data_IF_421709243075
#
_entry.id   IF_421709243075
#
_cell.length_a   1.000
_cell.length_b   1.000
_cell.length_c   1.000
_cell.angle_alpha   90.00
_cell.angle_beta   90.00
_cell.angle_gamma   90.00
#
_symmetry.space_group_name_H-M   'P 1'
#
loop_
_entity.id
_entity.type
_entity.pdbx_description
1 polymer ?
#
# COMPACT_ATOMS: atom_id res chain seq x y z
N UNK A 1 -10.35 -17.55 -23.91
CA UNK A 1 -11.20 -17.57 -22.87
C UNK A 1 -10.36 -18.27 -21.67
N UNK A 2 -10.00 -17.87 -20.35
CA UNK A 2 -9.82 -18.55 -19.31
C UNK A 2 -10.92 -19.70 -18.70
N UNK A 3 -10.26 -20.33 -18.12
CA UNK A 3 -11.33 -21.57 -17.04
C UNK A 3 -11.78 -20.13 -16.13
N UNK A 4 -13.17 -20.73 -15.79
CA UNK A 4 -14.15 -20.18 -14.90
C UNK A 4 -13.50 -20.58 -13.21
N UNK A 5 -13.13 -21.63 -13.14
CA UNK A 5 -12.37 -21.97 -11.78
C UNK A 5 -10.90 -21.48 -11.83
N UNK A 6 -10.39 -21.28 -13.02
CA UNK A 6 -8.69 -20.44 -12.44
C UNK A 6 -9.37 -18.74 -12.63
N UNK A 7 -10.57 -18.01 -12.95
CA UNK A 7 -10.58 -16.85 -12.46
C UNK A 7 -11.08 -17.11 -11.10
N UNK A 8 -11.69 -17.71 -10.72
CA UNK A 8 -12.35 -17.34 -9.03
C UNK A 8 -11.42 -17.67 -8.68
N UNK A 9 -10.36 -18.62 -8.64
CA UNK A 9 -8.94 -18.31 -7.45
C UNK A 9 -8.19 -17.28 -7.84
N UNK A 10 -8.61 -16.54 -8.75
CA UNK A 10 -8.01 -14.88 -8.35
C UNK A 10 -7.85 -14.23 -7.10
N UNK A 11 -9.08 -14.57 -6.48
CA UNK A 11 -9.54 -14.20 -5.10
C UNK A 11 -7.97 -14.16 -4.17
N UNK A 12 -7.50 -15.71 -4.39
CA UNK A 12 -6.49 -16.37 -3.35
C UNK A 12 -5.17 -15.65 -4.08
N UNK A 13 -4.93 -15.01 -5.40
CA UNK A 13 -3.67 -14.94 -5.95
C UNK A 13 -3.22 -13.60 -5.95
N UNK A 14 -2.11 -13.05 -5.55
CA UNK A 14 -1.14 -12.52 -4.65
C UNK A 14 -0.80 -12.07 -6.26
N UNK A 15 -0.20 -10.38 -6.33
CA UNK A 15 -0.03 -9.56 -7.52
C UNK A 15 -0.99 -9.44 -8.28
N UNK A 16 -0.46 -8.67 -9.84
CA UNK A 16 -1.47 -8.37 -10.63
C UNK A 16 -1.36 -9.77 -11.82
N UNK A 17 -2.31 -10.31 -11.93
CA UNK A 17 -2.49 -11.33 -12.42
C UNK A 17 -2.85 -11.49 -13.94
N UNK A 18 -2.61 -9.94 -14.54
CA UNK A 18 -2.87 -9.51 -15.87
C UNK A 18 -1.85 -8.77 -16.10
N UNK A 19 -0.57 -9.00 -15.66
CA UNK A 19 0.47 -8.13 -15.46
C UNK A 19 0.36 -6.48 -14.85
N UNK A 20 1.64 -5.81 -14.47
CA UNK A 20 1.38 -4.98 -13.74
C UNK A 20 2.50 -4.19 -15.08
N UNK A 21 2.30 -2.50 -14.50
CA UNK A 21 3.08 -1.47 -15.65
C UNK A 21 3.69 -0.26 -14.74
N UNK A 22 4.86 0.15 -14.55
CA UNK A 22 5.49 1.21 -14.09
C UNK A 22 5.89 2.15 -15.36
N UNK A 23 4.76 2.89 -15.88
CA UNK A 23 5.03 3.79 -16.91
C UNK A 23 4.37 4.87 -16.67
N UNK A 24 5.11 5.81 -16.71
CA UNK A 24 4.57 7.77 -16.78
C UNK A 24 4.56 7.85 -18.32
N UNK A 25 3.66 8.28 -18.52
CA UNK A 25 3.04 8.35 -19.88
C UNK A 25 2.53 10.44 -20.13
N UNK A 26 3.42 10.86 -19.12
CA UNK A 26 3.61 12.46 -19.06
C UNK A 26 2.64 12.98 -18.98
N UNK A 27 2.43 14.63 -19.79
CA UNK A 27 1.04 15.14 -20.01
C UNK A 27 0.64 14.75 -21.46
N UNK A 28 -0.43 14.72 -21.71
CA UNK A 28 -1.17 15.25 -23.09
C UNK A 28 -0.35 16.12 -23.68
N UNK A 29 0.26 17.26 -23.40
CA UNK A 29 0.58 18.46 -23.92
C UNK A 29 1.95 17.93 -24.28
N UNK A 30 2.80 17.48 -23.84
CA UNK A 30 4.14 17.13 -23.66
C UNK A 30 4.52 15.81 -24.47
N UNK A 31 3.54 15.04 -24.51
CA UNK A 31 3.30 13.53 -25.30
C UNK A 31 2.18 13.64 -25.76
N UNK A 32 1.78 14.25 -26.72
CA UNK A 32 0.37 14.07 -27.28
C UNK A 32 0.37 12.65 -27.84
N UNK A 33 1.30 12.65 -29.02
CA UNK A 33 1.84 10.90 -29.72
C UNK A 33 1.06 9.71 -28.83
N UNK A 34 1.89 9.46 -27.76
CA UNK A 34 1.31 8.66 -26.64
C UNK A 34 -0.05 8.32 -26.82
N UNK A 35 -0.84 9.49 -26.24
CA UNK A 35 -2.34 9.28 -26.00
C UNK A 35 -2.65 9.24 -27.34
N UNK A 36 -2.46 9.64 -28.71
CA UNK A 36 -3.23 9.41 -29.61
C UNK A 36 -2.80 8.38 -30.21
N UNK A 37 -1.71 7.52 -29.75
CA UNK A 37 -1.49 5.71 -29.89
C UNK A 37 -2.53 5.03 -28.83
N UNK A 38 -2.97 5.67 -27.72
CA UNK A 38 -4.14 4.89 -26.83
C UNK A 38 -5.44 4.69 -27.40
N UNK A 39 -5.90 5.72 -28.03
CA UNK A 39 -6.50 5.69 -28.47
C UNK A 39 -7.05 5.80 -30.46
N UNK A 40 -5.97 5.20 -30.71
CA UNK A 40 -6.05 4.74 -31.65
C UNK A 40 -5.94 3.11 -31.61
N UNK A 41 -5.40 2.22 -30.26
CA UNK A 41 -5.44 1.21 -30.43
C UNK A 41 -6.89 0.69 -29.74
N UNK A 42 -7.55 1.86 -28.97
CA UNK A 42 -8.62 1.43 -28.27
C UNK A 42 -9.79 1.75 -29.26
N UNK A 43 -9.79 2.29 -30.30
CA UNK A 43 -10.55 2.76 -31.57
C UNK A 43 -10.44 0.68 -32.56
N UNK A 44 -8.70 0.63 -32.67
CA UNK A 44 -8.76 -0.25 -33.75
C UNK A 44 -9.34 -2.00 -32.88
N UNK A 45 -9.07 -1.94 -31.49
CA UNK A 45 -9.85 -3.31 -31.13
C UNK A 45 -11.28 -3.20 -30.11
N UNK A 46 -12.19 -1.88 -30.55
CA UNK A 46 -13.47 -1.11 -30.63
C UNK A 46 -13.89 -1.91 -28.76
N UNK A 47 -12.65 -0.87 -27.78
CA UNK A 47 -12.43 -0.84 -26.71
C UNK A 47 -13.68 0.54 -26.37
N UNK A 48 -14.86 0.21 -25.55
CA UNK A 48 -15.79 1.13 -24.86
C UNK A 48 -15.49 1.57 -23.72
N UNK A 49 -14.97 0.69 -22.50
CA UNK A 49 -14.70 0.91 -21.57
C UNK A 49 -13.30 0.57 -21.12
N UNK A 50 -13.29 1.22 -20.08
CA UNK A 50 -11.60 1.60 -19.44
C UNK A 50 -11.60 1.16 -17.96
N UNK A 51 -11.03 -0.05 -17.06
CA UNK A 51 -10.87 0.16 -16.11
C UNK A 51 -9.59 0.18 -15.37
N UNK A 52 -9.24 1.33 -15.03
CA UNK A 52 -7.69 1.13 -14.44
C UNK A 52 -7.65 1.12 -12.77
N UNK A 53 -6.54 -0.17 -12.40
CA UNK A 53 -6.79 -0.54 -10.91
C UNK A 53 -5.56 0.00 -10.42
N UNK A 54 -5.36 1.10 -9.53
CA UNK A 54 -4.26 1.27 -9.08
C UNK A 54 -4.16 2.87 -7.81
N UNK A 55 -3.40 3.07 -7.61
CA UNK A 55 -2.69 4.13 -6.94
C UNK A 55 -3.15 5.68 -7.06
N UNK A 56 -3.13 6.75 -6.55
CA UNK A 56 -2.80 8.15 -6.55
C UNK A 56 -2.58 8.05 -8.59
N UNK A 57 -1.05 7.99 -8.79
CA UNK A 57 -0.74 8.19 -9.94
C UNK A 57 -1.22 7.85 -11.25
N UNK A 58 -2.28 6.04 -10.87
CA UNK A 58 -2.96 5.55 -11.73
C UNK A 58 -4.26 6.36 -12.05
N UNK A 59 -4.66 6.84 -10.86
CA UNK A 59 -6.24 7.62 -10.98
C UNK A 59 -5.55 9.29 -11.81
N UNK A 60 -4.89 9.45 -11.84
CA UNK A 60 -3.95 10.94 -12.74
C UNK A 60 -4.01 10.43 -13.94
N UNK A 61 -3.37 9.28 -14.37
CA UNK A 61 -3.27 8.62 -15.60
C UNK A 61 -4.39 8.23 -15.90
N UNK A 62 -5.51 7.84 -15.56
CA UNK A 62 -6.71 7.37 -15.79
C UNK A 62 -7.61 8.69 -15.81
N UNK A 63 -7.53 9.80 -15.40
CA UNK A 63 -8.05 11.26 -15.34
C UNK A 63 -7.53 11.77 -17.27
N UNK A 64 -5.87 11.77 -17.09
CA UNK A 64 -5.82 12.03 -19.00
C UNK A 64 -6.00 11.31 -19.60
N UNK A 65 -5.93 10.18 -19.52
CA UNK A 65 -6.80 9.17 -20.95
C UNK A 65 -8.39 9.84 -21.03
N UNK A 66 -8.99 9.78 -19.88
CA UNK A 66 -10.69 10.25 -20.43
C UNK A 66 -10.94 11.43 -20.67
N UNK A 67 -9.78 12.91 -20.11
CA UNK A 67 -10.00 13.78 -21.12
C UNK A 67 -9.41 13.92 -22.26
N UNK A 68 -8.75 13.20 -22.82
CA UNK A 68 -8.12 12.68 -23.97
C UNK A 68 -8.81 12.41 -24.95
N UNK A 69 -9.11 11.22 -24.38
CA UNK A 69 -10.33 10.49 -25.53
C UNK A 69 -11.36 11.29 -25.64
N UNK A 70 -12.30 11.91 -24.59
CA UNK A 70 -12.95 12.80 -25.15
C UNK A 70 -13.13 14.09 -26.00
N UNK A 71 -11.78 14.36 -25.82
CA UNK A 71 -10.97 15.71 -26.79
C UNK A 71 -10.87 14.98 -28.81
N UNK A 72 -10.46 14.40 -28.21
CA UNK A 72 -10.46 12.88 -29.51
C UNK A 72 -11.60 12.57 -30.50
N UNK A 73 -12.82 12.79 -29.25
CA UNK A 73 -14.26 12.02 -30.29
C UNK A 73 -14.13 11.24 -29.88
N UNK A 74 -13.62 10.18 -29.00
CA UNK A 74 -14.00 8.66 -28.81
C UNK A 74 -14.80 8.72 -27.25
N UNK A 75 -16.00 8.06 -27.15
CA UNK A 75 -16.67 7.80 -26.32
C UNK A 75 -16.06 6.50 -25.61
N UNK A 76 -16.14 6.98 -24.67
CA UNK A 76 -14.70 6.00 -23.47
C UNK A 76 -15.60 6.23 -22.41
N UNK A 77 -15.74 4.72 -21.39
CA UNK A 77 -16.02 5.01 -20.32
C UNK A 77 -14.64 4.63 -19.37
N UNK A 78 -14.51 5.55 -18.72
CA UNK A 78 -12.88 5.65 -17.69
C UNK A 78 -13.52 5.42 -15.98
N UNK A 79 -13.02 4.04 -15.37
CA UNK A 79 -13.42 4.20 -13.98
C UNK A 79 -12.20 3.76 -13.32
N UNK A 80 -11.66 4.39 -12.60
CA UNK A 80 -10.77 3.87 -11.56
C UNK A 80 -11.05 2.95 -10.67
N UNK A 81 -10.26 1.91 -10.45
CA UNK A 81 -10.13 1.34 -9.30
C UNK A 81 -9.14 1.22 -8.05
N UNK A 82 -9.76 1.88 -6.88
CA UNK A 82 -8.85 1.89 -5.85
C UNK A 82 -7.79 0.82 -5.82
N UNK A 83 -6.24 0.83 -5.08
CA UNK A 83 -5.41 -0.33 -4.83
C UNK A 83 -4.15 0.43 -4.65
N UNK A 84 -3.87 0.24 -3.50
CA UNK A 84 -2.50 0.73 -2.76
C UNK A 84 -2.62 -0.07 -1.75
N UNK A 85 -1.05 -0.31 -0.74
CA UNK A 85 -0.97 -0.43 0.46
C UNK A 85 -0.57 0.64 1.32
N UNK A 86 -0.25 1.37 0.82
CA UNK A 86 0.37 3.06 1.72
C UNK A 86 -1.22 3.50 2.41
N UNK A 87 -2.59 3.34 1.74
CA UNK A 87 -3.55 3.97 2.20
C UNK A 87 -4.02 5.30 2.24
N UNK A 88 -3.14 6.05 1.30
CA UNK A 88 -2.78 7.11 1.08
C UNK A 88 -4.19 8.19 -0.30
N UNK A 89 -4.76 7.61 -0.31
CA UNK A 89 -5.84 7.33 -1.61
C UNK A 89 -6.99 8.17 -0.84
N UNK A 90 -7.11 9.67 -1.06
CA UNK A 90 -8.16 10.63 -0.61
C UNK A 90 -9.81 10.03 -1.02
N UNK A 91 -10.51 10.90 -0.34
CA UNK A 91 -12.66 10.17 -0.81
C UNK A 91 -12.38 9.02 -0.95
N UNK A 92 -11.89 8.29 -0.02
CA UNK A 92 -12.18 6.58 0.25
C UNK A 92 -11.48 6.37 1.79
N UNK A 93 -12.47 6.01 2.76
CA UNK A 93 -12.42 5.31 3.82
C UNK A 93 -11.01 4.68 3.74
N UNK A 94 -10.68 3.40 2.86
CA UNK A 94 -9.45 2.93 3.21
C UNK A 94 -9.07 2.60 1.30
N UNK A 95 -7.46 1.91 1.36
CA UNK A 95 -7.61 1.88 -0.17
C UNK A 95 -7.44 0.34 0.13
N UNK A 96 -8.11 -0.71 -0.78
CA UNK A 96 -8.16 -1.84 -0.82
C UNK A 96 -6.21 -2.65 -1.12
N UNK A 97 -5.62 -3.10 -0.80
CA UNK A 97 -4.63 -4.13 0.07
C UNK A 97 -3.82 -3.75 1.84
N UNK A 98 -4.34 -2.53 2.02
CA UNK A 98 -3.97 -1.34 3.23
C UNK A 98 -4.20 -2.35 4.56
N UNK A 99 -5.65 -3.35 4.50
CA UNK A 99 -6.39 -3.66 5.65
C UNK A 99 -5.11 -5.46 5.84
N UNK A 100 -4.65 -5.83 4.91
CA UNK A 100 -4.05 -7.28 4.54
C UNK A 100 -3.19 -7.26 5.10
N UNK A 101 -2.10 -5.61 4.49
CA UNK A 101 -0.69 -5.14 4.67
C UNK A 101 -0.38 -5.06 6.30
N UNK A 102 -1.64 -4.29 6.78
CA UNK A 102 -1.63 -3.79 8.22
C UNK A 102 -1.76 -4.96 9.09
N UNK A 103 -2.62 -6.15 8.67
CA UNK A 103 -2.63 -7.38 9.48
C UNK A 103 -1.57 -7.77 9.48
N UNK A 104 -0.66 -8.08 8.27
CA UNK A 104 0.93 -8.59 8.55
C UNK A 104 2.05 -8.01 9.33
N UNK A 105 1.88 -6.48 8.96
CA UNK A 105 3.00 -5.94 9.94
C UNK A 105 2.53 -6.33 10.96
N UNK A 106 1.05 -5.90 11.60
CA UNK A 106 0.56 -6.32 13.54
C UNK A 106 1.38 -7.79 13.84
N UNK A 107 0.83 -8.82 12.66
CA UNK A 107 1.16 -9.82 13.45
C UNK A 107 2.47 -9.66 13.28
N UNK A 108 3.60 -10.01 12.24
CA UNK A 108 5.05 -10.01 12.06
C UNK A 108 5.61 -9.21 14.06
N UNK A 109 4.94 -8.21 13.89
CA UNK A 109 5.62 -7.11 14.94
C UNK A 109 5.43 -8.55 16.28
N UNK A 110 4.35 -8.71 16.28
CA UNK A 110 3.76 -9.20 17.36
C UNK A 110 4.82 -10.39 17.82
N UNK A 111 4.76 -11.43 16.51
CA UNK A 111 5.68 -13.00 16.91
C UNK A 111 7.18 -12.54 16.71
N UNK A 112 7.53 -11.62 16.16
CA UNK A 112 9.32 -11.22 16.80
C UNK A 112 8.96 -10.79 17.96
N UNK A 113 8.03 -10.00 19.04
CA UNK A 113 8.45 -9.40 20.14
C UNK A 113 8.51 -10.43 20.80
N UNK A 114 7.37 -12.13 20.95
CA UNK A 114 7.46 -13.03 21.92
C UNK A 114 9.03 -13.59 21.68
N UNK A 115 9.60 -13.50 20.42
CA UNK A 115 11.14 -14.15 20.38
C UNK A 115 12.13 -13.32 20.88
N UNK A 116 11.90 -11.87 20.50
CA UNK A 116 12.77 -11.21 21.48
C UNK A 116 12.78 -11.01 22.48
N UNK A 117 11.56 -11.14 23.25
CA UNK A 117 11.37 -10.81 24.84
C UNK A 117 12.23 -12.14 25.32
N UNK A 118 12.12 -13.41 24.35
CA UNK A 118 12.95 -14.60 25.42
C UNK A 118 14.15 -14.57 24.79
N UNK A 119 14.58 -14.15 24.36
CA UNK A 119 16.00 -14.17 24.22
C UNK A 119 17.00 -12.65 25.16
N UNK A 120 15.83 -11.58 25.33
CA UNK A 120 16.30 -10.48 25.73
C UNK A 120 17.15 -10.34 26.70
N UNK A 121 17.11 -11.33 27.99
CA UNK A 121 18.03 -10.97 29.22
C UNK A 121 19.56 -11.43 28.85
N UNK A 122 20.26 -12.22 27.94
CA UNK A 122 21.54 -12.07 27.56
C UNK A 122 22.11 -11.84 26.17
N UNK A 123 20.72 -11.83 25.20
CA UNK A 123 21.35 -11.77 23.88
C UNK A 123 21.04 -10.10 23.16
N UNK A 124 20.12 -10.28 21.90
CA UNK A 124 19.03 -9.25 21.31
C UNK A 124 18.63 -8.67 22.07
N UNK A 125 18.86 -6.90 22.53
CA UNK A 125 17.77 -5.67 23.27
C UNK A 125 16.62 -5.24 22.21
N UNK A 126 17.51 -5.14 20.81
CA UNK A 126 16.45 -4.37 19.80
C UNK A 126 16.60 -5.02 18.67
N UNK A 127 15.32 -5.20 17.64
CA UNK A 127 15.05 -5.34 16.45
C UNK A 127 14.43 -4.30 15.84
N UNK A 128 14.47 -4.10 14.62
CA UNK A 128 14.09 -3.15 13.74
C UNK A 128 13.60 -3.84 12.12
N UNK A 129 12.24 -2.90 12.33
CA UNK A 129 11.86 -3.59 11.01
C UNK A 129 11.50 -2.39 10.29
N UNK A 130 11.68 -2.27 9.14
CA UNK A 130 11.37 -1.56 8.12
C UNK A 130 10.64 -2.25 7.01
N UNK A 131 9.59 -0.60 7.10
CA UNK A 131 8.42 -1.04 5.71
C UNK A 131 8.29 0.18 4.75
N UNK A 132 7.84 -0.19 3.96
CA UNK A 132 7.44 0.65 2.79
C UNK A 132 6.29 2.03 3.53
N UNK A 133 6.40 2.70 2.61
CA UNK A 133 5.82 3.96 2.57
C UNK A 133 6.75 4.98 2.92
N UNK A 134 6.67 5.48 1.15
CA UNK A 134 7.88 6.56 0.95
C UNK A 134 7.27 8.25 1.28
N UNK A 135 6.04 8.44 1.77
CA UNK A 135 5.25 9.77 1.59
C UNK A 135 4.29 9.96 2.86
N UNK A 136 3.69 8.19 3.26
CA UNK A 136 2.68 8.15 3.87
C UNK A 136 3.45 7.24 5.14
N UNK A 137 3.03 7.22 6.61
CA UNK A 137 3.74 6.20 7.25
C UNK A 137 2.25 5.09 7.86
N UNK A 138 1.37 4.64 7.01
CA UNK A 138 0.42 4.63 7.15
C UNK A 138 0.59 2.46 7.77
N UNK A 139 1.31 1.88 6.86
CA UNK A 139 2.16 0.65 7.05
C UNK A 139 2.85 1.02 8.37
N UNK A 140 3.95 1.78 9.02
CA UNK A 140 4.13 2.23 10.21
C UNK A 140 3.60 2.05 11.10
N UNK A 141 2.72 2.81 11.12
CA UNK A 141 1.63 3.37 11.91
C UNK A 141 1.16 2.10 12.29
N UNK A 142 0.54 0.72 11.24
CA UNK A 142 -0.43 -0.19 11.47
C UNK A 142 0.36 -1.08 12.67
N UNK A 143 2.07 -0.98 12.91
CA UNK A 143 2.65 -1.89 13.68
C UNK A 143 1.77 -1.33 15.48
N UNK A 144 1.26 -0.46 15.53
CA UNK A 144 1.12 0.08 16.85
C UNK A 144 -0.42 -0.92 16.94
N UNK A 145 -0.63 -1.58 16.76
CA UNK A 145 -2.05 -2.33 16.20
C UNK A 145 -1.58 -3.61 17.21
N UNK A 146 -0.09 -4.30 17.07
CA UNK A 146 0.52 -5.56 17.78
C UNK A 146 0.45 -5.37 19.11
N UNK A 147 0.08 -4.40 19.66
CA UNK A 147 -0.03 -4.43 21.45
C UNK A 147 -1.64 -3.64 22.04
N UNK A 148 -1.96 -3.54 22.81
CA UNK A 148 -3.03 -3.15 23.55
C UNK A 148 -2.72 -1.64 24.17
N UNK A 149 -1.46 -1.87 24.82
CA UNK A 149 -1.04 -1.13 25.79
C UNK A 149 0.07 -0.26 25.03
N UNK A 150 -0.17 1.06 25.34
CA UNK A 150 0.75 2.33 25.04
C UNK A 150 1.55 2.51 25.25
N UNK A 151 1.95 1.90 26.58
CA UNK A 151 3.76 1.82 27.13
C UNK A 151 4.24 0.33 26.18
N UNK A 152 3.64 0.23 25.37
CA UNK A 152 4.41 -1.56 25.12
C UNK A 152 5.95 -0.97 24.35
N UNK A 153 6.83 -2.23 24.00
CA UNK A 153 8.51 -1.78 23.44
C UNK A 153 8.04 -1.35 22.28
N UNK A 154 7.58 -0.88 21.57
CA UNK A 154 7.31 -0.95 20.58
C UNK A 154 7.89 0.94 20.38
N UNK A 155 8.46 1.18 19.65
CA UNK A 155 8.81 3.01 18.70
C UNK A 155 8.43 2.54 16.88
N UNK A 156 7.43 3.39 17.14
CA UNK A 156 7.43 3.23 15.65
C UNK A 156 8.06 4.80 15.35
N UNK A 157 8.73 4.36 13.46
CA UNK A 157 9.02 6.03 13.11
C UNK A 157 8.48 5.91 11.88
N UNK A 158 7.65 7.32 11.86
CA UNK A 158 6.26 7.62 10.61
C UNK A 158 7.05 8.98 9.86
N UNK A 159 6.56 8.29 8.57
CA UNK A 159 7.00 9.60 7.27
C UNK A 159 6.75 10.84 7.64
N UNK A 160 6.01 11.13 8.15
CA UNK A 160 5.29 12.42 8.88
C UNK A 160 6.14 13.13 9.70
N UNK A 161 7.27 12.61 10.59
CA UNK A 161 7.97 13.23 11.83
C UNK A 161 9.31 12.91 11.28
N UNK A 162 10.00 14.55 11.43
CA UNK A 162 11.27 14.04 11.35
C UNK A 162 12.07 13.27 12.40
N UNK A 163 12.79 12.86 11.92
CA UNK A 163 13.67 12.04 12.54
C UNK A 163 15.04 12.77 13.29
N UNK A 164 14.91 12.80 14.43
CA UNK A 164 15.98 13.28 15.49
C UNK A 164 16.70 12.26 16.42
N UNK A 165 17.72 11.98 15.97
CA UNK A 165 18.51 10.99 16.46
C UNK A 165 18.49 10.80 17.68
N UNK A 166 18.77 11.89 18.56
CA UNK A 166 19.13 12.07 20.05
C UNK A 166 17.44 11.80 20.61
N UNK A 167 16.55 12.97 20.47
CA UNK A 167 15.42 11.96 20.76
C UNK A 167 14.99 10.53 20.76
N UNK A 168 14.96 9.82 19.57
CA UNK A 168 15.01 8.89 19.03
C UNK A 168 16.26 7.97 20.24
N UNK A 169 17.30 8.12 20.69
CA UNK A 169 18.21 7.05 21.17
C UNK A 169 17.23 7.02 23.15
N UNK A 170 17.01 8.34 23.20
CA UNK A 170 16.46 8.66 24.33
C UNK A 170 14.63 7.82 24.67
N UNK A 171 14.42 7.59 23.80
CA UNK A 171 13.14 7.13 23.69
C UNK A 171 13.14 5.57 23.61
N UNK A 172 14.26 4.79 22.94
CA UNK A 172 14.72 3.51 23.16
C UNK A 172 15.61 3.48 24.34
N UNK A 173 16.42 3.61 24.83
CA UNK A 173 17.00 4.02 26.27
C UNK A 173 15.86 3.77 27.23
N UNK A 174 14.77 4.46 27.17
CA UNK A 174 13.58 4.22 28.02
C UNK A 174 12.85 3.19 27.93
N UNK A 175 12.27 2.69 26.50
CA UNK A 175 12.13 1.12 26.40
C UNK A 175 12.86 0.12 26.85
N UNK A 176 13.89 0.08 26.75
CA UNK A 176 14.77 -0.86 26.93
C UNK A 176 15.30 -0.89 28.39
N UNK A 177 14.75 0.27 28.70
CA UNK A 177 15.14 0.06 30.63
C UNK A 177 13.62 -0.35 31.01
N UNK A 178 12.66 -0.24 30.59
CA UNK A 178 11.70 -0.53 31.33
C UNK A 178 11.27 -1.69 30.78
N UNK A 179 10.97 -2.49 29.59
CA UNK A 179 10.82 -3.59 28.79
C UNK A 179 11.86 -4.83 28.91
N UNK A 180 13.41 -4.04 29.17
CA UNK A 180 14.82 -5.21 28.81
C UNK A 180 14.66 -5.20 27.55
N UNK A 181 14.05 -4.76 26.24
CA UNK A 181 14.16 -4.94 24.91
C UNK A 181 13.35 -4.32 24.34
N UNK A 182 13.26 -3.54 22.84
CA UNK A 182 13.18 -2.53 22.16
C UNK A 182 12.46 -3.52 20.93
N UNK A 183 11.41 -2.94 19.60
CA UNK A 183 11.30 -3.39 18.60
C UNK A 183 10.92 -1.39 18.44
N UNK A 184 11.41 -1.58 16.67
CA UNK A 184 11.84 -0.24 16.36
C UNK A 184 10.89 -0.65 14.67
N UNK A 185 9.49 0.15 14.33
CA UNK A 185 8.82 -0.06 12.99
C UNK A 185 9.33 1.27 12.31
N UNK A 186 10.02 1.15 11.51
CA UNK A 186 10.16 2.51 10.66
C UNK A 186 9.75 2.80 9.02
N UNK A 187 9.09 3.62 8.46
CA UNK A 187 8.61 3.78 7.32
C UNK A 187 10.18 4.56 6.41
N UNK A 188 9.73 3.60 5.08
CA UNK A 188 11.19 3.71 4.45
C UNK A 188 11.29 4.93 4.24
N UNK A 189 10.19 6.16 4.03
CA UNK A 189 10.53 7.22 3.87
C UNK A 189 10.60 8.40 5.09
N UNK A 190 11.15 7.97 5.68
CA UNK A 190 11.33 8.65 7.22
C UNK A 190 12.52 9.77 6.99
N UNK A 191 12.35 10.91 7.25
CA UNK A 191 12.68 12.60 6.82
C UNK A 191 13.61 12.96 8.02
N UNK A 192 14.66 13.42 7.84
CA UNK A 192 15.85 13.91 8.45
C UNK A 192 16.28 15.18 7.81
N UNK A 193 15.56 16.60 8.52
CA UNK A 193 15.55 17.65 8.33
C UNK A 193 15.24 18.65 6.85
N UNK A 194 13.88 17.70 6.59
CA UNK A 194 12.98 17.86 5.17
C UNK A 194 13.51 17.28 4.30
N UNK A 195 14.97 15.97 4.10
CA UNK A 195 15.02 15.20 3.18
C UNK A 195 15.06 13.55 4.01
N UNK A 196 14.77 12.68 2.62
CA UNK A 196 14.80 11.45 3.32
C UNK A 196 15.99 11.21 4.23
N UNK A 197 16.11 10.35 5.11
CA UNK A 197 17.00 10.26 5.81
C UNK A 197 18.28 9.38 5.26
N UNK A 198 17.54 8.53 4.50
CA UNK A 198 18.79 7.70 3.20
C UNK A 198 18.82 8.22 1.69
N UNK A 199 19.59 8.61 1.02
CA UNK A 199 19.54 8.85 -0.08
C UNK A 199 19.45 7.09 -0.92
N UNK A 200 18.77 7.59 -2.15
CA UNK A 200 18.51 6.46 -3.21
C UNK A 200 20.11 6.45 -3.66
N UNK A 201 20.74 4.93 -3.52
CA UNK A 201 21.89 5.10 -4.16
C UNK A 201 21.95 4.91 -5.60
N UNK A 202 21.31 4.87 -6.19
CA UNK A 202 21.15 4.78 -8.17
C UNK A 202 19.22 5.14 -8.30
N UNK A 203 19.02 6.46 -9.32
CA UNK A 203 17.79 6.55 -9.92
C UNK A 203 17.36 5.32 -10.51
N UNK A 204 16.14 5.01 -10.34
CA UNK A 204 16.01 3.88 -11.19
C UNK A 204 15.44 4.36 -12.67
N UNK A 205 15.59 3.56 -13.46
CA UNK A 205 15.37 4.04 -14.97
C UNK A 205 14.21 4.44 -15.97
N UNK A 206 13.44 4.35 -14.44
CA UNK A 206 11.75 5.23 -14.76
C UNK A 206 11.35 6.45 -13.75
N UNK A 207 12.83 7.08 -13.16
CA UNK A 207 12.92 8.24 -12.68
C UNK A 207 11.97 8.09 -11.46
N UNK A 208 12.18 6.64 -10.44
CA UNK A 208 11.99 7.51 -9.07
C UNK A 208 12.89 6.86 -8.52
N UNK A 209 13.43 7.39 -7.27
CA UNK A 209 14.47 6.66 -6.52
C UNK A 209 13.98 5.96 -5.65
N UNK A 210 14.52 4.58 -5.26
CA UNK A 210 14.84 3.50 -4.97
C UNK A 210 15.14 4.11 -3.66
N UNK A 211 14.02 4.10 -2.17
CA UNK A 211 14.70 4.27 -1.18
C UNK A 211 15.18 3.05 -0.62
N UNK A 212 16.13 2.93 0.57
CA UNK A 212 16.13 1.89 0.87
C UNK A 212 17.79 2.01 2.34
N UNK A 213 18.02 0.84 2.71
CA UNK A 213 18.99 1.32 4.16
C UNK A 213 18.72 1.90 5.02
N UNK A 214 17.71 1.88 5.53
CA UNK A 214 17.43 3.06 7.01
C UNK A 214 17.51 2.04 8.27
N UNK A 215 16.90 0.83 7.83
CA UNK A 215 16.80 -0.22 8.97
C UNK A 215 18.64 0.12 9.54
N UNK A 216 19.26 -0.87 8.53
CA UNK A 216 21.17 -1.01 8.70
C UNK A 216 21.33 0.70 9.38
N UNK A 217 20.76 1.72 9.19
CA UNK A 217 21.50 3.19 9.46
C UNK A 217 21.07 3.21 10.72
N UNK A 218 19.31 2.52 11.39
CA UNK A 218 18.68 2.60 12.70
C UNK A 218 19.76 1.84 13.53
N UNK A 219 20.12 0.64 12.72
CA UNK A 219 20.62 -0.11 13.72
C UNK A 219 22.34 -0.17 14.05
N UNK A 220 22.90 0.51 13.05
CA UNK A 220 24.41 1.28 13.72
C UNK A 220 23.91 2.74 14.68
N UNK A 221 22.95 3.58 14.49
CA UNK A 221 22.45 3.92 15.71
C UNK A 221 22.58 3.67 17.33
N UNK A 222 21.48 2.39 16.98
CA UNK A 222 21.57 1.41 18.17
C UNK A 222 22.63 0.78 18.99
N UNK A 223 23.59 0.41 17.58
CA UNK A 223 24.54 -0.65 18.12
C UNK A 223 26.15 0.43 18.68
N UNK A 224 25.53 1.39 18.22
CA UNK A 224 27.00 2.82 19.40
C UNK A 224 26.36 2.90 20.52
N UNK A 225 25.14 2.51 21.02
CA UNK A 225 24.99 2.64 22.54
C UNK A 225 24.84 1.22 23.25
N UNK A 226 25.45 0.45 22.58
CA UNK A 226 25.76 -1.04 23.31
C UNK A 226 24.60 -1.98 22.91
N UNK A 227 23.66 -1.76 22.57
CA UNK A 227 22.72 -2.84 22.23
C UNK A 227 23.05 -3.49 21.14
N UNK A 228 22.98 -4.97 21.21
CA UNK A 228 22.72 -6.00 20.26
C UNK A 228 21.68 -6.09 19.25
N UNK A 229 21.54 -5.13 18.47
CA UNK A 229 20.46 -4.87 17.42
C UNK A 229 20.63 -6.04 16.32
N UNK A 230 19.03 -6.55 15.79
CA UNK A 230 19.10 -7.02 14.71
C UNK A 230 18.27 -6.34 13.55
N UNK A 231 18.15 -6.75 12.49
CA UNK A 231 16.93 -6.08 11.53
C UNK A 231 16.28 -6.79 10.41
N UNK A 232 15.16 -6.17 9.87
CA UNK A 232 14.60 -6.95 8.40
C UNK A 232 14.34 -5.71 7.55
N UNK A 233 13.88 -5.68 6.28
CA UNK A 233 13.14 -5.02 5.91
C UNK A 233 12.02 -5.99 5.32
N UNK A 234 10.79 -5.51 5.28
CA UNK A 234 9.69 -5.94 4.96
C UNK A 234 9.67 -6.32 3.26
N UNK A 235 10.15 -5.39 2.55
CA UNK A 235 9.86 -5.17 1.11
C UNK A 235 8.75 -6.01 0.70
N UNK A 236 8.98 -6.77 -0.60
CA UNK A 236 7.56 -7.17 -1.25
C UNK A 236 6.72 -8.52 -0.42
N UNK A 237 7.71 -8.98 0.51
CA UNK A 237 6.71 -9.88 1.09
C UNK A 237 5.33 -8.97 2.18
N UNK A 238 5.97 -7.92 2.04
CA UNK A 238 4.36 -7.68 3.04
C UNK A 238 3.32 -6.92 1.82
N UNK A 239 3.69 -6.75 0.74
CA UNK A 239 2.36 -6.75 -0.66
C UNK A 239 1.63 -8.32 -1.18
N UNK A 240 2.58 -9.08 -0.53
CA UNK A 240 2.29 -10.27 -1.22
C UNK A 240 1.84 -11.35 -0.45
N UNK A 241 1.57 -11.08 1.08
CA UNK A 241 1.41 -12.03 2.03
C UNK A 241 -0.04 -12.74 1.91
N UNK A 242 0.00 -13.22 1.07
CA UNK A 242 -1.35 -13.36 0.75
C UNK A 242 -2.17 -14.45 1.73
N UNK A 243 -1.47 -15.60 2.95
CA UNK A 243 -1.75 -15.94 3.83
C UNK A 243 -2.27 -15.55 5.16
N UNK A 244 -1.75 -14.66 4.94
CA UNK A 244 -2.67 -13.13 6.33
C UNK A 244 -3.35 -12.32 5.80
N UNK A 245 -3.91 -12.50 4.36
CA UNK A 245 -4.92 -11.37 4.10
C UNK A 245 -6.26 -11.59 5.07
N UNK A 246 -6.28 -9.93 5.22
CA UNK A 246 -7.63 -9.23 6.39
C UNK A 246 -8.51 -9.63 5.04
N UNK A 247 -9.84 -10.86 5.83
CA UNK A 247 -11.37 -10.87 4.89
C UNK A 247 -11.86 -9.71 4.37
N UNK A 248 -11.78 -8.42 5.95
CA UNK A 248 -12.73 -7.17 5.45
C UNK A 248 -11.85 -7.01 4.29
N UNK A 249 -10.76 -6.88 3.56
CA UNK A 249 -9.69 -6.11 2.67
C UNK A 249 -10.43 -6.77 1.10
N UNK A 250 -10.07 -8.30 1.57
CA UNK A 250 -10.37 -8.55 0.18
C UNK A 250 -11.93 -8.64 -0.25
N UNK A 251 -13.01 -8.48 0.59
CA UNK A 251 -14.34 -8.03 0.47
C UNK A 251 -14.39 -6.84 0.56
N UNK A 252 -13.32 -6.11 0.27
CA UNK A 252 -13.73 -4.65 -0.02
C UNK A 252 -13.10 -4.71 -1.60
N UNK A 253 -11.76 -4.82 -1.97
CA UNK A 253 -11.04 -5.20 -2.64
C UNK A 253 -12.14 -5.90 -4.14
N UNK A 254 -12.95 -7.01 -3.58
CA UNK A 254 -14.01 -7.59 -4.73
C UNK A 254 -15.07 -6.79 -4.87
N UNK A 255 -15.55 -6.13 -3.90
CA UNK A 255 -16.77 -4.76 -4.12
C UNK A 255 -16.26 -3.98 -5.48
N UNK A 256 -15.35 -3.51 -4.62
CA UNK A 256 -15.01 -2.34 -5.45
C UNK A 256 -14.49 -2.35 -7.21
N UNK A 257 -14.08 -3.74 -7.58
CA UNK A 257 -14.34 -4.59 -8.88
C UNK A 257 -15.50 -4.52 -9.60
N UNK A 258 -16.43 -5.17 -8.47
CA UNK A 258 -17.77 -5.30 -8.97
C UNK A 258 -18.40 -4.30 -9.28
N UNK A 259 -18.22 -2.97 -8.05
CA UNK A 259 -18.62 -1.60 -8.33
C UNK A 259 -18.28 -0.85 -9.65
N UNK A 260 -17.08 -1.14 -9.75
CA UNK A 260 -16.85 -0.52 -11.11
C UNK A 260 -17.30 -0.67 -12.34
N UNK A 261 -17.58 -1.89 -12.64
CA UNK A 261 -18.47 -2.71 -13.69
C UNK A 261 -19.90 -2.03 -13.42
N UNK A 262 -20.70 -1.95 -12.40
CA UNK A 262 -22.23 -1.61 -12.23
C UNK A 262 -22.01 0.12 -12.68
N UNK A 263 -21.15 1.17 -12.01
CA UNK A 263 -20.69 1.91 -12.07
C UNK A 263 -20.68 2.27 -13.99
N UNK A 264 -20.06 1.48 -14.78
CA UNK A 264 -20.01 1.66 -16.08
C UNK A 264 -21.17 1.40 -16.60
N UNK A 265 -21.93 0.32 -15.89
CA UNK A 265 -23.25 -0.07 -16.58
C UNK A 265 -24.62 1.07 -17.19
N UNK A 266 -24.18 1.81 -15.67
CA UNK A 266 -25.22 2.87 -14.76
C UNK A 266 -24.56 4.20 -16.08
N UNK A 267 -23.49 3.89 -17.18
CA UNK A 267 -22.93 4.91 -17.36
C UNK A 267 -22.30 6.12 -16.96
N UNK A 268 -22.12 5.54 -15.83
CA UNK A 268 -20.50 6.64 -14.70
C UNK A 268 -19.40 6.54 -15.60
N UNK A 269 -18.95 7.70 -15.77
CA UNK A 269 -17.63 8.20 -15.80
C UNK A 269 -15.96 8.68 -15.45
N UNK A 270 -15.11 8.28 -15.71
CA UNK A 270 -14.13 9.75 -14.93
C UNK A 270 -14.53 9.87 -13.72
N UNK A 271 -14.85 8.58 -13.02
CA UNK A 271 -14.99 8.37 -11.53
C UNK A 271 -14.25 7.29 -11.58
N UNK A 272 -13.69 7.18 -9.88
CA UNK A 272 -12.74 6.09 -9.04
C UNK A 272 -14.18 5.75 -8.00
N UNK A 273 -14.02 4.54 -7.56
CA UNK A 273 -14.79 3.76 -6.97
C UNK A 273 -14.16 4.26 -5.38
N UNK A 274 -15.15 4.68 -4.59
CA UNK A 274 -14.49 5.44 -3.19
C UNK A 274 -15.21 4.26 -2.07
N UNK A 275 -14.40 3.53 -0.86
CA UNK A 275 -14.95 2.55 0.32
C UNK A 275 -15.67 4.06 1.30
N UNK A 276 -16.56 4.01 1.80
CA UNK A 276 -17.46 4.92 2.49
C UNK A 276 -18.06 4.14 4.53
N UNK A 277 -17.28 4.66 5.05
CA UNK A 277 -17.50 4.21 6.38
C UNK A 277 -19.01 4.62 6.58
N UNK A 278 -19.65 4.06 7.35
CA UNK A 278 -20.93 4.41 7.59
C UNK A 278 -21.07 3.97 8.95
N UNK A 279 -20.21 3.35 9.58
CA UNK A 279 -20.12 2.64 10.47
C UNK A 279 -19.23 2.23 11.57
N UNK A 280 -18.69 2.73 12.92
CA UNK A 280 -17.52 2.14 13.86
C UNK A 280 -17.54 0.82 14.11
N UNK A 281 -18.92 0.85 14.87
CA UNK A 281 -19.17 -0.59 15.67
C UNK A 281 -20.98 -0.82 15.58
N UNK A 282 -21.36 -1.94 14.96
CA UNK A 282 -20.62 -2.38 13.86
C UNK A 282 -19.98 -1.68 12.72
N UNK A 283 -18.66 -2.03 13.09
CA UNK A 283 -17.96 -1.18 11.12
C UNK A 283 -19.05 -1.87 10.32
N UNK A 284 -19.42 -1.04 9.43
CA UNK A 284 -20.38 -1.04 7.89
C UNK A 284 -19.20 0.28 7.07
N UNK A 285 -19.68 -0.52 5.80
CA UNK A 285 -19.31 0.10 4.73
C UNK A 285 -19.90 0.20 3.74
N UNK A 286 -20.09 1.50 2.70
CA UNK A 286 -21.04 1.59 1.64
C UNK A 286 -19.94 1.69 -0.01
N UNK A 287 -20.24 1.54 -1.02
CA UNK A 287 -19.42 2.17 -1.99
C UNK A 287 -20.44 3.20 -3.08
N UNK A 288 -19.22 4.50 -3.30
CA UNK A 288 -19.68 5.41 -4.01
C UNK A 288 -18.81 5.79 -4.95
N UNK A 289 -19.01 6.79 -6.06
CA UNK A 289 -17.84 7.31 -7.10
C UNK A 289 -17.43 8.70 -6.54
N UNK A 290 -16.45 8.85 -6.79
CA UNK A 290 -15.91 10.29 -7.00
C UNK A 290 -14.87 10.29 -8.09
N UNK A 291 -14.74 12.15 -8.14
CA UNK A 291 -14.12 12.37 -9.68
C UNK A 291 -12.70 12.05 -9.45
N UNK A 292 -12.56 11.74 -11.11
CA UNK A 292 -10.95 11.08 -10.72
C UNK A 292 -10.04 12.29 -10.59
N UNK A 293 -10.36 13.65 -11.01
CA UNK A 293 -9.29 14.67 -10.69
C UNK A 293 -9.33 15.11 -9.37
N UNK A 294 -10.13 14.62 -8.37
CA UNK A 294 -10.02 14.87 -6.77
C UNK A 294 -9.57 14.30 -5.82
N UNK A 295 -9.04 12.96 -6.82
CA UNK A 295 -8.22 11.84 -6.37
C UNK A 295 -7.03 11.83 -6.76
N UNK A 296 -6.72 12.38 -8.16
CA UNK A 296 -5.33 12.23 -8.87
C UNK A 296 -4.48 12.90 -8.67
N UNK A 297 -3.20 12.61 -8.22
CA UNK A 297 -2.04 12.86 -7.49
C UNK A 297 -2.05 13.81 -6.20
N UNK A 298 -2.97 13.00 -5.58
CA UNK A 298 -3.02 13.21 -3.69
C UNK A 298 -2.64 12.55 -3.30
N UNK A 299 -1.72 12.47 -2.45
CA UNK A 299 -1.35 11.63 -1.11
C UNK A 299 -2.18 12.07 0.58
N UNK A 300 -2.60 10.91 1.02
CA UNK A 300 -3.05 11.18 2.28
C UNK A 300 -2.28 10.87 3.04
N UNK A 301 -1.60 11.27 4.26
CA UNK A 301 -0.53 11.56 5.28
C UNK A 301 -1.50 10.59 6.37
N UNK A 302 -0.46 10.13 7.27
CA UNK A 302 -1.15 9.90 8.52
C UNK A 302 -2.07 11.11 8.79
N UNK A 303 -2.93 11.17 9.70
CA UNK A 303 -3.35 11.90 10.08
C UNK A 303 -2.80 12.88 11.48
N UNK A 304 -2.33 13.89 11.99
CA UNK A 304 -2.03 14.31 13.14
C UNK A 304 -2.37 13.73 14.79
N UNK A 305 -4.12 13.59 14.97
CA UNK A 305 -4.51 12.87 15.43
C UNK A 305 -4.58 11.46 16.16
N UNK A 306 -3.95 10.56 14.39
CA UNK A 306 -3.65 9.34 14.78
C UNK A 306 -2.46 9.01 15.21
N UNK A 307 -1.64 10.26 15.68
CA UNK A 307 -0.09 10.34 15.59
C UNK A 307 0.07 10.63 17.45
N UNK A 308 0.52 10.04 18.13
CA UNK A 308 0.97 10.29 19.98
C UNK A 308 1.92 11.74 19.75
N UNK A 309 1.41 12.17 20.89
CA UNK A 309 2.28 12.94 21.34
C UNK A 309 3.84 13.16 21.23
N UNK A 310 3.79 12.21 21.68
CA UNK A 310 5.37 11.84 21.80
C UNK A 310 6.33 11.57 20.21
N UNK A 311 5.23 11.28 19.00
CA UNK A 311 5.56 10.73 17.74
C UNK A 311 6.30 9.37 17.58
N UNK A 312 6.37 8.55 18.54
CA UNK A 312 6.52 6.70 18.30
C UNK A 312 5.65 6.48 18.99
N UNK A 313 4.16 6.54 18.11
CA UNK A 313 3.38 5.49 18.54
C UNK A 313 1.95 6.22 17.87
N UNK A 314 1.04 5.42 17.92
CA UNK A 314 0.07 5.57 17.77
C UNK A 314 -1.51 5.93 18.82
N UNK A 315 -2.13 6.88 18.22
CA UNK A 315 -3.85 6.84 19.34
C UNK A 315 -4.58 5.91 19.68
N UNK A 316 -5.35 5.87 20.52
CA UNK A 316 -6.91 5.15 20.21
C UNK A 316 -7.49 5.59 18.86
N UNK A 317 -7.61 6.77 18.72
CA UNK A 317 -8.65 7.12 17.29
C UNK A 317 -7.76 6.31 16.02
N UNK A 318 -6.92 6.21 15.92
CA UNK A 318 -6.29 5.11 15.04
C UNK A 318 -5.71 3.80 15.18
N UNK A 319 -6.02 3.01 16.31
CA UNK A 319 -6.50 2.02 16.59
C UNK A 319 -7.71 1.75 16.30
N UNK A 320 -9.09 3.02 16.30
CA UNK A 320 -10.36 2.31 16.15
C UNK A 320 -10.43 2.72 14.63
N UNK A 321 -10.01 3.15 13.73
CA UNK A 321 -9.80 3.57 12.42
C UNK A 321 -9.36 2.21 12.04
N UNK A 322 -7.84 1.78 12.54
CA UNK A 322 -7.25 -0.07 11.82
C UNK A 322 -8.27 -0.90 11.99
N UNK A 323 -8.67 -0.92 12.95
CA UNK A 323 -8.75 -2.26 13.60
C UNK A 323 -9.89 -3.39 13.17
N UNK A 324 -10.84 -1.95 12.47
CA UNK A 324 -11.88 -3.35 11.79
C UNK A 324 -11.37 -3.84 10.62
N UNK A 325 -10.18 -2.98 9.78
CA UNK A 325 -9.49 -3.33 8.61
C UNK A 325 -9.05 -4.84 8.61
N UNK A 326 -8.71 -5.44 9.70
CA UNK A 326 -7.57 -6.38 9.61
C UNK A 326 -8.41 -7.42 9.98
N UNK A 327 -9.88 -7.11 10.14
CA UNK A 327 -10.69 -8.45 10.67
C UNK A 327 -10.71 -9.42 9.65
N UNK A 328 -11.09 -10.76 10.35
CA UNK A 328 -11.08 -11.93 9.45
C UNK A 328 -10.22 -12.31 8.44
N UNK A 329 -10.02 -13.85 8.82
CA UNK A 329 -9.27 -14.82 8.15
C UNK A 329 -9.45 -15.19 6.27
N UNK A 330 -9.18 -14.97 5.61
CA UNK A 330 -8.80 -15.34 4.26
C UNK A 330 -8.21 -15.71 3.40
N UNK A 331 -7.64 -17.35 4.00
CA UNK A 331 -6.57 -17.65 3.29
C UNK A 331 -6.78 -18.34 1.94
N UNK A 332 -5.57 -18.48 1.38
CA UNK A 332 -5.75 -19.58 0.34
C UNK A 332 -5.97 -20.38 0.13
N UNK A 333 -6.57 -21.92 -0.36
CA UNK A 333 -5.96 -23.14 -0.72
C UNK A 333 -4.88 -23.66 -0.35
N UNK A 334 -4.73 -24.85 0.47
CA UNK A 334 -3.22 -25.39 -0.01
C UNK A 334 -3.38 -26.31 -0.09
N UNK A 335 -2.41 -26.85 -1.05
CA UNK A 335 -2.02 -28.38 -1.13
C UNK A 335 -0.65 -28.48 -1.09
N UNK A 336 -0.42 -30.19 -0.24
CA UNK A 336 1.26 -30.17 0.16
C UNK A 336 2.16 -29.27 0.50
N UNK A 337 1.33 -28.72 1.62
CA UNK A 337 1.43 -27.59 2.33
C UNK A 337 2.17 -26.28 1.52
N UNK A 338 1.80 -26.24 0.85
CA UNK A 338 1.72 -24.41 -0.21
C UNK A 338 0.26 -24.35 -0.71
N UNK A 339 0.60 -22.49 -0.55
CA UNK A 339 -0.79 -22.33 -1.36
C UNK A 339 -0.97 -22.64 -2.65
N UNK A 340 -2.34 -22.64 -3.39
CA UNK A 340 -2.68 -22.73 -4.31
C UNK A 340 -2.83 -21.35 -4.82
N UNK A 341 -2.31 -21.26 -6.30
CA UNK A 341 -2.69 -19.80 -7.34
C UNK A 341 -2.99 -20.12 -8.14
N UNK A 342 -4.19 -19.23 -8.69
CA UNK A 342 -4.36 -19.00 -10.27
C UNK A 342 -3.23 -19.68 -11.26
N UNK A 343 -3.98 -20.33 -12.47
CA UNK A 343 -3.12 -20.42 -13.35
C UNK A 343 -3.54 -20.37 -14.50
N UNK A 344 -3.22 -18.50 -15.06
CA UNK A 344 -4.25 -18.13 -16.14
C UNK A 344 -3.17 -18.90 -17.46
N UNK A 345 -4.14 -18.96 -18.90
CA UNK A 345 -3.29 -18.89 -20.29
C UNK A 345 -2.80 -17.99 -20.44
N UNK A 346 -3.24 -16.40 -20.32
CA UNK A 346 -2.69 -15.38 -20.61
C UNK A 346 -3.01 -15.17 -22.23
N UNK A 347 -3.78 -16.16 -23.20
CA UNK A 347 -3.40 -16.07 -24.60
C UNK A 347 -3.60 -14.41 -25.05
N UNK A 348 -2.95 -13.75 -25.88
CA UNK A 348 -2.31 -12.50 -26.51
C UNK A 348 -3.68 -12.71 -27.70
N UNK A 349 -4.24 -11.16 -27.55
CA UNK A 349 -5.21 -10.71 -28.72
C UNK A 349 -3.71 -10.51 -29.97
N UNK A 350 -3.84 -10.61 -31.64
CA UNK A 350 -2.97 -10.27 -31.91
C UNK A 350 -3.44 -8.84 -31.73
N UNK A 351 -1.88 -8.40 -32.45
CA UNK A 351 -1.67 -7.01 -32.34
C UNK A 351 -2.25 -6.35 -33.60
N UNK A 352 -3.48 -5.31 -34.09
CA UNK A 352 -4.36 -4.99 -35.07
C UNK A 352 -3.14 -3.51 -35.82
N UNK A 353 -2.29 -2.99 -35.18
CA UNK A 353 -1.77 -2.02 -35.03
C UNK A 353 -0.25 -2.23 -35.17
N UNK A 354 0.74 -1.50 -36.12
CA UNK A 354 2.49 -1.57 -36.29
C UNK A 354 2.87 -1.15 -34.53
N UNK A 355 3.82 -1.79 -34.42
CA UNK A 355 4.56 -1.10 -33.24
C UNK A 355 4.52 -0.14 -33.00
N UNK A 356 4.76 0.45 -31.42
CA UNK A 356 5.30 2.37 -31.42
C UNK A 356 6.13 2.06 -30.59
N UNK A 357 6.85 2.91 -30.93
CA UNK A 357 8.53 3.28 -30.28
C UNK A 357 7.95 4.39 -29.15
N UNK A 358 7.89 4.20 -28.25
CA UNK A 358 7.93 5.22 -26.89
C UNK A 358 9.11 5.93 -26.42
#
# INVERSE_FOLDING_TARGET
YEDPAQIAMLRHTPGGAFGSCRMDIGSPDTHPEQYSRLVEVFKAHDIGTFFYNGGGGSMLTAAKVARFARQSGLDLTVIGIPKTIDNDLPLTDTSPGFGSVAKYIATSVREVALDLAAMSGTSTKVFILEVMGRHAGWLAAAAGLAFEDEESPLLILLAEIDFEPQRFIAALHAKVAQHGWCIVVAAEGLMCKGQFCTQAAESEIFGHEQLGGLAPMIANLTRKQGYKTHWAVSDYFQRSARHLASRVDVEQAYACGAAAVSFAAEGKTDVMVAIRRTSDVPYLWTLDAVHLDQVADIELPVPSEFIRPDGYGITQAARHYMLPLIQGEDAPPFRDGLPVFAKLKLQHTPAKLPLFDV
#
